data_IF_335858429071
#
_entry.id   IF_335858429071
#
_cell.length_a   1.000
_cell.length_b   1.000
_cell.length_c   1.000
_cell.angle_alpha   90.00
_cell.angle_beta   90.00
_cell.angle_gamma   90.00
#
_symmetry.space_group_name_H-M   'P 1'
#
loop_
_entity.id
_entity.type
_entity.pdbx_description
1 polymer ?
#
# COMPACT_ATOMS: atom_id res chain seq x y z
N UNK A 1 10.92 5.60 -15.18
CA UNK A 1 10.14 4.67 -14.96
C UNK A 1 10.72 3.07 -14.71
N UNK A 2 10.72 2.59 -15.83
CA UNK A 2 11.72 1.52 -16.22
C UNK A 2 12.56 1.04 -15.67
N UNK A 3 13.74 2.12 -16.15
CA UNK A 3 15.09 2.17 -15.58
C UNK A 3 15.23 2.48 -13.71
N UNK A 4 13.99 2.59 -13.08
CA UNK A 4 14.13 2.62 -11.80
C UNK A 4 13.45 1.15 -11.23
N UNK A 5 12.95 0.18 -12.28
CA UNK A 5 11.99 -1.00 -11.50
C UNK A 5 13.82 -1.88 -11.70
N UNK A 6 14.48 -1.36 -12.50
CA UNK A 6 16.19 -2.52 -12.66
C UNK A 6 16.61 -2.01 -11.67
N UNK A 7 17.28 -1.09 -11.12
CA UNK A 7 17.42 -1.15 -9.46
C UNK A 7 16.83 -0.61 -8.07
N UNK A 8 15.97 -1.47 -8.32
CA UNK A 8 14.73 -1.40 -7.57
C UNK A 8 15.38 -2.85 -6.15
N UNK A 9 16.10 -2.34 -4.91
CA UNK A 9 15.82 -3.14 -4.00
C UNK A 9 14.56 -3.76 -3.32
N UNK A 10 14.77 -4.90 -2.74
CA UNK A 10 13.56 -5.47 -2.20
C UNK A 10 14.66 -5.27 -0.43
N UNK A 11 13.20 -4.63 0.73
CA UNK A 11 13.61 -4.78 1.89
C UNK A 11 13.27 -5.70 2.75
N UNK A 12 13.69 -6.31 3.75
CA UNK A 12 13.02 -7.11 4.03
C UNK A 12 12.70 -5.92 5.71
N UNK A 13 10.66 -6.35 5.23
CA UNK A 13 9.95 -5.26 6.42
C UNK A 13 9.15 -6.70 7.27
N UNK A 14 9.05 -6.19 8.45
CA UNK A 14 7.93 -6.68 9.64
C UNK A 14 6.55 -5.64 9.29
N UNK A 15 5.33 -6.54 9.03
CA UNK A 15 3.76 -5.67 9.19
C UNK A 15 3.67 -6.42 9.85
N UNK A 16 3.05 -5.27 10.69
CA UNK A 16 1.30 -5.89 11.68
C UNK A 16 0.08 -5.22 11.59
N UNK A 17 -0.84 -5.52 11.30
CA UNK A 17 -2.42 -5.15 11.27
C UNK A 17 -2.89 -5.46 11.99
N UNK A 18 -3.19 -4.81 12.76
CA UNK A 18 -4.79 -4.80 13.94
C UNK A 18 -4.12 -5.55 14.75
N UNK A 19 -2.95 -5.98 15.01
CA UNK A 19 -2.58 -7.38 15.63
C UNK A 19 -3.08 -8.76 15.16
N UNK A 20 -3.40 -8.60 14.41
CA UNK A 20 -4.28 -9.88 13.65
C UNK A 20 -3.30 -10.43 12.30
N UNK A 21 -2.96 -9.69 12.00
CA UNK A 21 -2.14 -10.08 10.72
C UNK A 21 -0.49 -9.34 10.75
N UNK A 22 0.15 -10.90 11.03
CA UNK A 22 1.79 -10.49 11.64
C UNK A 22 2.12 -11.16 10.37
N UNK A 23 3.33 -10.46 9.74
CA UNK A 23 4.04 -10.99 8.55
C UNK A 23 5.95 -10.34 8.61
N UNK A 24 6.43 -11.29 7.99
CA UNK A 24 7.73 -10.76 7.59
C UNK A 24 8.31 -10.85 6.28
N UNK A 25 8.66 -10.10 5.08
CA UNK A 25 8.48 -10.50 4.07
C UNK A 25 9.12 -9.18 2.62
N UNK A 26 10.01 -9.36 1.63
CA UNK A 26 10.39 -8.96 1.01
C UNK A 26 9.29 -7.92 -0.29
N UNK A 27 8.61 -7.58 -0.11
CA UNK A 27 7.27 -6.82 -0.89
C UNK A 27 8.17 -5.75 -1.74
N UNK A 28 7.19 -5.89 -2.94
CA UNK A 28 7.62 -5.20 -3.84
C UNK A 28 6.95 -3.54 -3.51
N UNK A 29 5.84 -3.28 -3.27
CA UNK A 29 5.14 -2.13 -3.27
C UNK A 29 3.90 -2.77 -1.67
N UNK A 30 3.86 -1.77 -0.67
CA UNK A 30 2.81 -1.32 0.18
C UNK A 30 2.13 -0.11 -0.03
N UNK A 31 0.66 -0.24 -0.22
CA UNK A 31 -0.20 1.12 -0.17
C UNK A 31 -0.91 0.89 0.82
N UNK A 32 -1.24 2.04 1.26
CA UNK A 32 -2.18 2.19 2.65
C UNK A 32 -3.21 3.19 2.02
N UNK A 33 -4.26 2.90 1.66
CA UNK A 33 -5.20 3.78 1.36
C UNK A 33 -6.84 3.69 2.25
N UNK A 34 -6.98 5.55 2.44
CA UNK A 34 -8.37 5.32 2.87
C UNK A 34 -9.11 5.54 1.61
N UNK A 35 -8.42 6.14 0.64
CA UNK A 35 -9.61 6.04 -0.90
C UNK A 35 -8.82 5.43 -1.99
N UNK A 36 -9.66 4.78 -2.89
CA UNK A 36 -9.47 3.65 -4.12
C UNK A 36 -8.23 3.81 -4.96
N UNK A 37 -8.34 5.09 -5.21
CA UNK A 37 -7.39 5.89 -6.18
C UNK A 37 -5.78 6.15 -5.52
N UNK A 38 -4.84 6.04 -6.10
CA UNK A 38 -3.31 6.41 -6.25
C UNK A 38 -3.42 6.95 -7.76
N UNK A 39 -2.47 8.20 -7.59
CA UNK A 39 -1.63 9.02 -8.70
C UNK A 39 -3.52 8.82 -9.39
N UNK A 40 -4.12 9.20 -9.56
CA UNK A 40 -5.43 9.46 -10.23
C UNK A 40 -6.04 8.41 -11.16
N UNK A 41 -4.97 7.59 -11.62
CA UNK A 41 -5.24 6.31 -12.70
C UNK A 41 -5.21 4.77 -11.63
N UNK A 42 -4.80 4.66 -10.95
CA UNK A 42 -4.51 3.44 -10.52
C UNK A 42 -5.14 2.81 -9.21
N UNK A 43 -6.11 1.64 -9.11
CA UNK A 43 -7.11 1.72 -8.11
C UNK A 43 -6.25 0.61 -7.12
N UNK A 44 -5.46 0.98 -6.44
CA UNK A 44 -4.72 0.12 -5.78
C UNK A 44 -5.17 -0.44 -4.16
N UNK A 45 -6.33 0.21 -3.95
CA UNK A 45 -6.91 0.21 -2.82
C UNK A 45 -8.39 0.10 -3.26
N UNK A 46 -9.25 -0.86 -4.09
CA UNK A 46 -10.34 -0.91 -4.79
C UNK A 46 -11.64 -0.85 -4.12
N UNK A 47 -11.26 -1.26 -2.64
CA UNK A 47 -12.34 -1.51 -1.90
C UNK A 47 -12.62 -0.86 -0.42
N UNK A 48 -11.42 0.43 -0.66
CA UNK A 48 -11.56 1.52 0.63
C UNK A 48 -12.46 2.36 0.59
N UNK A 49 -13.14 2.66 1.62
CA UNK A 49 -13.96 3.82 1.83
C UNK A 49 -13.45 4.76 2.86
N UNK A 50 -14.02 5.44 2.61
CA UNK A 50 -13.52 7.32 3.47
C UNK A 50 -14.46 7.62 4.43
N UNK A 51 -15.53 6.77 4.84
CA UNK A 51 -16.16 6.73 5.78
C UNK A 51 -16.40 5.42 6.62
N UNK A 52 -15.99 4.47 6.31
CA UNK A 52 -15.74 2.84 7.34
C UNK A 52 -14.59 2.68 8.65
N UNK A 53 -13.87 4.02 8.90
CA UNK A 53 -13.06 4.14 9.61
C UNK A 53 -11.77 2.74 9.61
N UNK A 54 -11.70 2.58 8.14
CA UNK A 54 -10.69 1.65 7.97
C UNK A 54 -9.96 1.91 7.26
N UNK A 55 -8.56 1.57 6.76
CA UNK A 55 -7.48 1.36 5.75
C UNK A 55 -7.75 0.43 4.98
N UNK A 56 -8.05 0.40 3.80
CA UNK A 56 -7.22 -0.77 2.68
C UNK A 56 -6.06 -0.59 2.99
N UNK A 57 -5.15 -1.87 2.91
CA UNK A 57 -3.52 -2.23 2.59
C UNK A 57 -3.43 -2.73 1.65
N UNK A 58 -2.78 -2.13 0.26
CA UNK A 58 -2.41 -2.79 -0.86
C UNK A 58 -0.81 -3.45 -0.49
N UNK A 59 -1.10 -4.86 0.15
CA UNK A 59 0.47 -5.33 0.22
C UNK A 59 1.28 -6.26 -1.30
N UNK A 60 1.57 -5.97 -2.36
CA UNK A 60 2.37 -6.36 -3.30
C UNK A 60 3.53 -7.01 -2.94
N UNK A 61 3.46 -8.36 -2.65
CA UNK A 61 4.80 -9.47 -2.72
C UNK A 61 6.25 -9.15 -3.47
N UNK A 62 7.31 -9.58 -3.29
CA UNK A 62 8.07 -10.20 -4.50
C UNK A 62 7.70 -10.71 -5.51
N UNK A 63 7.74 -9.65 -7.03
CA UNK A 63 7.34 -9.66 -7.92
C UNK A 63 8.40 -9.63 -9.11
N UNK A 64 8.36 -10.12 -10.45
CA UNK A 64 9.66 -9.79 -11.31
C UNK A 64 8.64 -8.64 -12.09
N UNK A 65 9.80 -7.94 -12.50
CA UNK A 65 9.16 -6.47 -13.50
C UNK A 65 8.63 -7.11 -14.98
N UNK A 66 8.57 -8.12 -15.87
CA UNK A 66 7.41 -7.94 -16.69
C UNK A 66 6.28 -8.60 -16.01
N UNK A 67 6.16 -9.24 -14.78
CA UNK A 67 5.09 -9.58 -14.38
C UNK A 67 3.93 -8.22 -13.90
N UNK A 68 5.17 -7.25 -13.15
CA UNK A 68 4.29 -5.83 -12.85
C UNK A 68 4.08 -5.05 -14.31
N UNK A 69 4.85 -5.30 -15.36
CA UNK A 69 4.38 -4.43 -16.65
C UNK A 69 2.90 -5.50 -17.39
N UNK A 70 2.61 -6.46 -17.15
CA UNK A 70 1.90 -7.46 -17.17
C UNK A 70 0.74 -6.95 -16.53
N UNK A 71 0.54 -6.84 -15.43
CA UNK A 71 -0.55 -6.59 -13.90
C UNK A 71 -1.14 -5.50 -13.80
N UNK A 72 0.01 -4.50 -14.84
CA UNK A 72 -0.67 -2.69 -14.80
C UNK A 72 -2.18 -2.48 -15.22
N UNK A 73 -2.40 -3.64 -16.11
CA UNK A 73 -3.97 -3.50 -16.49
C UNK A 73 -5.23 -3.61 -15.85
N UNK A 74 -4.81 -4.66 -14.66
CA UNK A 74 -5.62 -5.10 -14.05
C UNK A 74 -5.54 -4.07 -12.65
N UNK A 75 -4.65 -3.30 -12.49
CA UNK A 75 -4.58 -2.45 -10.96
C UNK A 75 -5.56 -1.44 -11.14
N UNK A 76 -5.15 -0.85 -13.15
CA UNK A 76 -5.95 0.50 -13.59
C UNK A 76 -7.19 -0.17 -13.24
N UNK A 77 -7.83 -1.33 -13.53
CA UNK A 77 -9.22 -1.79 -13.36
C UNK A 77 -9.39 -2.22 -12.04
N UNK A 78 -8.93 -2.10 -11.12
CA UNK A 78 -9.14 -2.73 -9.58
C UNK A 78 -9.47 -4.19 -9.71
N UNK A 79 -9.07 -5.08 -10.07
CA UNK A 79 -8.61 -6.47 -10.36
C UNK A 79 -7.45 -7.36 -10.03
N UNK A 80 -7.10 -6.56 -9.57
CA UNK A 80 -5.32 -6.70 -8.77
C UNK A 80 -5.39 -8.38 -7.78
N UNK A 81 -6.78 -8.24 -7.25
CA UNK A 81 -6.79 -9.03 -6.21
C UNK A 81 -7.09 -10.65 -6.54
N UNK A 82 -7.25 -10.69 -7.91
CA UNK A 82 -7.01 -12.23 -8.76
C UNK A 82 -5.67 -12.47 -8.82
N UNK A 83 -5.03 -11.66 -8.52
CA UNK A 83 -3.08 -12.03 -8.30
C UNK A 83 -2.75 -12.74 -7.04
N UNK A 84 -1.98 -13.76 -7.19
CA UNK A 84 -1.56 -14.76 -6.01
C UNK A 84 -0.86 -13.70 -4.97
N UNK A 85 0.01 -12.82 -5.67
CA UNK A 85 1.68 -12.29 -5.08
C UNK A 85 0.48 -10.71 -4.35
N UNK A 86 -0.69 -10.61 -4.49
CA UNK A 86 -1.56 -9.58 -4.13
C UNK A 86 -2.07 -9.82 -2.85
N UNK A 87 -1.74 -9.02 -1.48
CA UNK A 87 -2.65 -9.30 -0.59
C UNK A 87 -3.67 -7.89 -0.48
N UNK A 88 -5.05 -7.84 -0.24
CA UNK A 88 -5.83 -6.56 -0.03
C UNK A 88 -6.30 -6.51 1.47
N UNK A 89 -5.80 -5.78 2.46
CA UNK A 89 -5.68 -6.36 3.71
C UNK A 89 -6.83 -5.27 4.36
N UNK A 90 -7.81 -5.29 5.27
CA UNK A 90 -8.28 -4.25 5.58
C UNK A 90 -8.08 -3.83 7.03
N UNK A 91 -7.78 -2.81 7.96
CA UNK A 91 -7.18 -2.02 9.06
C UNK A 91 -7.23 -1.05 9.73
N UNK A 92 -7.41 -0.86 11.26
CA UNK A 92 -7.30 0.89 11.99
C UNK A 92 -5.97 0.88 12.11
N UNK A 93 -5.05 -0.20 12.44
CA UNK A 93 -3.64 0.42 12.69
C UNK A 93 -2.77 -0.67 12.40
N UNK A 94 -2.07 -0.03 11.55
CA UNK A 94 -0.31 -0.07 10.90
C UNK A 94 0.60 -0.35 11.22
N UNK A 95 1.10 -0.95 11.33
CA UNK A 95 3.13 -1.38 11.71
C UNK A 95 4.08 -1.77 10.99
N UNK A 96 4.77 -0.71 10.69
CA UNK A 96 5.74 -1.20 9.60
C UNK A 96 7.62 -1.60 10.15
N UNK A 97 7.95 -2.20 9.93
CA UNK A 97 9.27 -1.88 10.68
C UNK A 97 10.28 -2.50 9.69
N UNK A 98 11.73 -1.88 9.72
CA UNK A 98 12.58 -2.73 9.02
C UNK A 98 13.57 -2.44 9.43
N UNK A 99 15.12 -3.25 9.34
CA UNK A 99 16.40 -2.78 9.66
C UNK A 99 16.98 -1.60 8.48
N UNK A 100 16.43 -1.94 7.58
CA UNK A 100 17.08 -0.50 6.51
C UNK A 100 15.85 0.52 6.52
N UNK A 101 16.44 1.55 5.58
CA UNK A 101 16.15 2.62 5.46
C UNK A 101 14.58 2.64 4.26
N UNK A 102 13.19 2.99 4.84
CA UNK A 102 12.48 2.29 3.96
C UNK A 102 11.83 4.23 3.30
N UNK A 103 11.96 3.91 2.04
CA UNK A 103 11.64 5.15 1.19
C UNK A 103 9.79 5.38 1.15
N UNK A 104 9.47 6.37 1.91
CA UNK A 104 7.99 6.52 2.10
C UNK A 104 7.63 7.75 1.48
N UNK A 105 6.08 7.69 0.87
CA UNK A 105 5.66 8.91 0.33
C UNK A 105 4.50 9.41 1.17
N UNK A 106 3.67 10.61 1.18
CA UNK A 106 2.40 10.53 1.29
C UNK A 106 1.45 11.39 0.49
N UNK A 107 0.67 11.11 0.15
CA UNK A 107 -0.33 12.08 -1.09
C UNK A 107 0.43 12.84 -2.31
N UNK A 108 1.28 12.41 -1.97
CA UNK A 108 2.29 12.56 -3.94
C UNK A 108 3.58 13.66 -2.82
N UNK A 109 3.68 13.94 -1.45
CA UNK A 109 4.16 14.86 -0.36
C UNK A 109 6.03 13.52 -1.29
N UNK A 110 7.11 14.71 -0.58
CA UNK A 110 8.30 14.65 -0.85
C UNK A 110 8.93 13.03 -0.07
N UNK A 111 9.62 12.35 -0.45
CA UNK A 111 9.45 11.41 0.16
C UNK A 111 10.29 11.51 1.40
N UNK A 112 10.09 10.21 2.04
CA UNK A 112 10.86 10.48 3.93
C UNK A 112 11.59 9.17 4.04
N UNK A 113 12.56 9.01 4.80
CA UNK A 113 13.33 7.62 4.87
C UNK A 113 12.97 7.47 6.43
N UNK A 114 12.60 5.74 6.57
CA UNK A 114 12.14 5.75 8.14
C UNK A 114 12.43 4.91 8.43
N UNK A 115 12.56 3.73 9.53
CA UNK A 115 13.04 2.36 10.08
C UNK A 115 11.48 1.72 10.61
N UNK A 116 10.84 2.64 10.92
CA UNK A 116 9.85 2.40 11.84
C UNK A 116 8.45 3.25 11.39
N UNK A 117 7.10 2.57 10.62
CA UNK A 117 6.06 4.09 11.09
C UNK A 117 5.42 2.94 11.45
N UNK A 118 4.09 3.76 12.19
CA UNK A 118 3.14 3.40 12.93
C UNK A 118 1.78 4.60 12.18
N UNK A 119 0.53 3.81 11.53
CA UNK A 119 -0.22 4.70 11.07
C UNK A 119 -1.49 4.10 11.70
N UNK A 120 -2.36 4.98 12.36
CA UNK A 120 -3.62 4.77 12.34
C UNK A 120 -4.84 5.77 12.14
N UNK A 121 -5.97 4.90 12.14
CA UNK A 121 -6.91 5.99 11.13
C UNK A 121 -7.66 6.86 12.47
N UNK A 122 -7.92 7.75 11.95
CA UNK A 122 -8.54 8.89 12.86
C UNK A 122 -9.95 9.28 12.56
N UNK A 123 -11.41 8.26 13.07
CA UNK A 123 -12.61 8.33 12.39
C UNK A 123 -13.16 9.47 12.71
N UNK A 124 -13.43 9.91 11.84
CA UNK A 124 -15.03 11.74 11.72
C UNK A 124 -13.96 13.00 11.98
N UNK A 125 -12.66 13.36 11.46
CA UNK A 125 -12.22 13.86 11.76
C UNK A 125 -12.09 15.15 10.63
N UNK A 126 -12.65 14.54 10.08
CA UNK A 126 -12.78 16.11 8.90
C UNK A 126 -14.62 15.49 8.35
N UNK A 127 -15.16 16.95 8.24
CA UNK A 127 -16.46 16.55 7.52
C UNK A 127 -16.58 17.08 6.05
N UNK A 128 -16.96 16.73 5.37
CA UNK A 128 -17.70 17.01 4.02
C UNK A 128 -18.48 17.42 3.21
N UNK A 129 -18.44 18.53 3.05
CA UNK A 129 -20.09 18.86 2.33
C UNK A 129 -20.62 18.63 1.04
N UNK A 130 -21.31 17.54 0.73
CA UNK A 130 -21.88 17.01 0.09
C UNK A 130 -23.03 17.70 -0.69
N UNK A 131 -22.81 18.06 -1.85
CA UNK A 131 -23.73 19.09 -2.40
C UNK A 131 -25.13 18.28 -2.83
#
# INVERSE_FOLDING_TARGET
LIYCLFKYKYHLIKINIDEKYNNTLNPFLITIGNGKRTGGAFLLTPDAKIDDATFQVCLVDQVSIPFIIKSISKVIKGTHNTIEQVNLIHGKKIKISSQDNLYIHFDGETPKQVKDIEITILPKRIKFIIP
#
